data_IF_353823636104
#
_entry.id   IF_353823636104
#
_cell.length_a   1.000
_cell.length_b   1.000
_cell.length_c   1.000
_cell.angle_alpha   90.00
_cell.angle_beta   90.00
_cell.angle_gamma   90.00
#
_symmetry.space_group_name_H-M   'P 1'
#
loop_
_entity.id
_entity.type
_entity.pdbx_description
1 polymer ?
#
# COMPACT_ATOMS: atom_id res chain seq x y z
N UNK A 1 35.43 -29.21 -45.32
CA UNK A 1 36.76 -29.96 -45.60
C UNK A 1 36.23 -31.59 -45.31
N UNK A 2 37.83 -32.38 -45.55
CA UNK A 2 37.32 -33.37 -45.42
C UNK A 2 38.03 -34.04 -43.54
N UNK A 3 36.85 -34.61 -43.19
CA UNK A 3 37.87 -34.86 -41.85
C UNK A 3 38.27 -36.28 -41.39
N UNK A 4 39.35 -36.96 -41.18
CA UNK A 4 39.83 -38.49 -41.07
C UNK A 4 39.37 -38.17 -39.45
N UNK A 5 38.68 -39.45 -39.05
CA UNK A 5 38.38 -39.51 -37.55
C UNK A 5 39.47 -41.20 -37.39
N UNK A 6 40.04 -40.84 -36.56
CA UNK A 6 40.81 -41.85 -36.02
C UNK A 6 40.28 -42.61 -35.10
N UNK A 7 39.58 -44.69 -35.31
CA UNK A 7 38.80 -45.43 -34.55
C UNK A 7 39.38 -45.44 -32.87
N UNK A 8 40.54 -45.11 -32.49
CA UNK A 8 40.88 -44.96 -31.31
C UNK A 8 40.64 -43.79 -30.62
N UNK A 9 40.25 -42.77 -31.34
CA UNK A 9 39.75 -41.31 -30.72
C UNK A 9 38.96 -41.55 -29.83
N UNK A 10 38.92 -40.65 -28.50
CA UNK A 10 37.90 -40.22 -27.37
C UNK A 10 36.33 -39.95 -28.28
N UNK A 11 34.96 -40.38 -27.46
CA UNK A 11 34.04 -39.72 -28.74
C UNK A 11 33.95 -38.45 -28.55
N UNK A 12 34.16 -37.59 -27.25
CA UNK A 12 34.58 -36.30 -27.49
C UNK A 12 35.84 -36.05 -28.45
N UNK A 13 36.93 -36.29 -28.72
CA UNK A 13 37.12 -35.39 -29.59
C UNK A 13 37.12 -35.83 -30.88
N UNK A 14 36.35 -36.91 -31.34
CA UNK A 14 35.61 -37.07 -32.49
C UNK A 14 34.56 -36.15 -32.74
N UNK A 15 34.04 -35.63 -31.70
CA UNK A 15 32.83 -35.04 -32.28
C UNK A 15 33.34 -33.20 -32.17
N UNK A 16 34.05 -32.92 -31.44
CA UNK A 16 34.89 -31.84 -31.61
C UNK A 16 35.67 -31.71 -33.01
N UNK A 17 36.61 -32.67 -33.84
CA UNK A 17 37.07 -32.95 -34.76
C UNK A 17 35.66 -32.39 -35.93
N UNK A 18 34.65 -33.40 -35.72
CA UNK A 18 33.30 -33.10 -36.88
C UNK A 18 32.89 -31.22 -36.67
N UNK A 19 32.63 -31.19 -35.60
CA UNK A 19 31.94 -29.78 -35.18
C UNK A 19 32.57 -28.70 -35.84
N UNK A 20 34.05 -28.44 -35.45
CA UNK A 20 35.00 -27.68 -36.13
C UNK A 20 34.93 -27.47 -37.98
N UNK A 21 34.45 -28.33 -38.58
CA UNK A 21 34.58 -28.74 -39.50
C UNK A 21 33.10 -28.34 -40.13
N UNK A 22 32.24 -28.14 -39.21
CA UNK A 22 31.00 -27.87 -40.05
C UNK A 22 30.20 -26.47 -40.40
N UNK A 23 29.81 -26.37 -41.43
CA UNK A 23 29.62 -25.71 -42.36
C UNK A 23 28.20 -24.88 -42.23
N UNK A 24 27.71 -24.51 -41.41
CA UNK A 24 26.67 -23.60 -41.31
C UNK A 24 25.76 -22.85 -42.34
N UNK A 25 26.76 -22.30 -43.01
CA UNK A 25 25.98 -21.09 -44.24
C UNK A 25 25.59 -22.30 -45.72
N UNK A 26 26.42 -23.52 -45.50
CA UNK A 26 26.24 -24.78 -46.48
C UNK A 26 24.50 -25.25 -46.42
N UNK A 27 24.64 -25.45 -47.88
CA UNK A 27 23.00 -26.27 -47.98
C UNK A 27 23.41 -27.36 -47.19
N UNK A 28 24.48 -28.40 -47.35
CA UNK A 28 24.63 -29.17 -46.79
C UNK A 28 25.76 -29.17 -45.43
N UNK A 29 25.52 -28.56 -43.92
CA UNK A 29 26.41 -28.16 -43.22
C UNK A 29 27.80 -29.48 -42.73
N UNK A 30 26.89 -30.67 -43.01
CA UNK A 30 28.16 -31.54 -42.55
C UNK A 30 29.48 -31.71 -43.48
N UNK A 31 30.80 -32.14 -42.67
CA UNK A 31 32.00 -32.31 -43.54
C UNK A 31 31.62 -33.65 -44.50
N UNK A 32 32.75 -33.55 -45.44
CA UNK A 32 32.38 -34.77 -46.57
C UNK A 32 32.72 -35.93 -45.98
N UNK A 33 31.74 -37.24 -46.13
CA UNK A 33 31.57 -38.44 -45.60
C UNK A 33 32.01 -38.51 -44.23
N UNK A 34 31.26 -37.99 -43.45
CA UNK A 34 29.99 -38.10 -42.44
C UNK A 34 28.76 -37.99 -42.06
N UNK A 35 28.24 -38.85 -42.11
CA UNK A 35 26.45 -39.12 -41.85
C UNK A 35 25.92 -38.49 -40.45
N UNK A 36 24.83 -38.12 -40.69
CA UNK A 36 24.15 -37.99 -39.07
C UNK A 36 23.90 -38.99 -38.53
N UNK A 37 24.07 -40.29 -38.91
CA UNK A 37 24.29 -41.62 -38.45
C UNK A 37 25.15 -41.90 -37.83
N UNK A 38 26.57 -41.69 -38.19
CA UNK A 38 28.02 -41.18 -37.73
C UNK A 38 28.19 -40.74 -36.43
N UNK A 39 27.26 -39.61 -36.79
CA UNK A 39 27.38 -38.66 -35.32
C UNK A 39 26.11 -38.91 -33.84
N UNK A 40 24.61 -39.52 -34.50
CA UNK A 40 24.14 -39.88 -33.93
C UNK A 40 25.08 -40.89 -32.89
N UNK A 41 25.50 -42.14 -33.68
CA UNK A 41 26.53 -42.96 -32.78
C UNK A 41 26.84 -42.52 -31.61
N UNK A 42 28.14 -41.48 -31.96
CA UNK A 42 29.08 -40.37 -30.69
C UNK A 42 28.26 -40.05 -29.90
N UNK A 43 27.35 -39.42 -29.90
CA UNK A 43 26.16 -39.12 -29.54
C UNK A 43 26.01 -39.60 -28.01
N UNK A 44 25.03 -40.83 -28.48
CA UNK A 44 25.01 -41.83 -27.87
C UNK A 44 26.13 -42.41 -27.00
N UNK A 45 27.00 -42.99 -27.54
CA UNK A 45 28.45 -42.89 -26.31
C UNK A 45 28.42 -42.12 -25.54
N UNK A 46 28.51 -40.76 -25.66
CA UNK A 46 28.63 -39.60 -24.43
C UNK A 46 27.30 -39.19 -23.83
N UNK A 47 26.21 -40.01 -24.48
CA UNK A 47 24.69 -40.02 -23.66
C UNK A 47 25.32 -41.16 -22.02
N UNK A 48 25.63 -42.28 -22.86
CA UNK A 48 26.02 -43.60 -21.91
C UNK A 48 26.74 -42.99 -21.33
N UNK A 49 28.12 -42.32 -21.29
CA UNK A 49 29.04 -42.17 -20.41
C UNK A 49 28.75 -40.62 -19.51
N UNK A 50 27.91 -39.73 -20.08
CA UNK A 50 27.32 -38.16 -19.06
C UNK A 50 26.16 -38.62 -18.66
N UNK A 51 25.28 -39.16 -19.14
CA UNK A 51 23.73 -38.87 -19.13
C UNK A 51 23.26 -38.99 -17.62
N UNK A 52 23.58 -39.94 -17.05
CA UNK A 52 23.68 -39.80 -15.29
C UNK A 52 23.88 -38.89 -14.69
N UNK A 53 25.13 -38.02 -14.91
CA UNK A 53 25.76 -36.89 -14.16
C UNK A 53 24.92 -35.66 -15.10
N UNK A 54 24.37 -35.63 -16.54
CA UNK A 54 23.18 -34.81 -16.79
C UNK A 54 21.95 -34.82 -16.12
N UNK A 55 21.46 -36.27 -15.78
CA UNK A 55 20.32 -36.37 -14.82
C UNK A 55 20.31 -35.68 -13.77
N UNK A 56 21.12 -36.21 -13.17
CA UNK A 56 21.82 -35.37 -11.92
C UNK A 56 21.90 -34.07 -11.27
N UNK A 57 22.35 -33.37 -12.41
CA UNK A 57 22.52 -32.35 -12.16
C UNK A 57 21.40 -31.40 -12.78
N UNK A 58 20.67 -31.99 -13.89
CA UNK A 58 18.93 -31.80 -13.78
C UNK A 58 18.19 -31.55 -12.90
N UNK A 59 18.01 -32.74 -12.24
CA UNK A 59 17.35 -32.43 -10.86
C UNK A 59 17.43 -31.46 -10.05
N UNK A 60 19.07 -30.06 -10.28
CA UNK A 60 18.94 -29.19 -9.46
C UNK A 60 18.11 -28.09 -9.93
N UNK A 61 18.89 -26.62 -10.01
CA UNK A 61 17.92 -25.40 -10.13
C UNK A 61 18.18 -25.23 -12.24
N UNK A 62 19.12 -26.14 -12.16
CA UNK A 62 19.18 -26.26 -13.98
C UNK A 62 18.50 -26.54 -14.80
N UNK A 63 18.03 -25.86 -15.44
CA UNK A 63 17.13 -26.37 -16.60
C UNK A 63 18.03 -27.64 -17.43
N UNK A 64 17.49 -28.49 -18.00
CA UNK A 64 18.14 -30.08 -18.46
C UNK A 64 18.64 -29.81 -19.85
N UNK A 65 18.80 -28.37 -20.39
CA UNK A 65 19.64 -27.87 -21.22
C UNK A 65 20.88 -27.43 -20.69
N UNK A 66 20.31 -26.53 -19.59
CA UNK A 66 21.43 -25.95 -19.03
C UNK A 66 22.57 -27.00 -18.16
N UNK A 67 22.00 -27.85 -17.95
CA UNK A 67 22.45 -29.05 -17.27
C UNK A 67 23.40 -30.44 -17.91
N UNK A 68 22.81 -29.92 -19.17
CA UNK A 68 23.25 -30.82 -20.52
C UNK A 68 24.90 -30.16 -20.89
N UNK A 69 24.58 -28.87 -21.05
CA UNK A 69 25.86 -27.93 -22.06
C UNK A 69 26.57 -27.96 -20.66
N UNK A 70 26.38 -27.94 -19.15
CA UNK A 70 27.16 -27.53 -18.41
C UNK A 70 28.08 -28.96 -18.18
N UNK A 71 27.29 -30.06 -17.92
CA UNK A 71 27.68 -30.93 -18.22
C UNK A 71 28.92 -31.30 -19.19
N UNK A 72 28.61 -31.48 -20.08
CA UNK A 72 29.62 -31.77 -21.52
C UNK A 72 30.32 -31.24 -21.21
N UNK A 73 29.91 -29.55 -21.34
CA UNK A 73 31.67 -28.63 -21.12
C UNK A 73 32.63 -28.56 -20.31
N UNK A 74 31.94 -28.99 -18.86
CA UNK A 74 32.98 -29.38 -17.53
C UNK A 74 33.71 -30.80 -17.32
N UNK A 75 32.75 -31.54 -17.45
CA UNK A 75 33.26 -33.30 -17.30
C UNK A 75 34.23 -33.54 -18.36
N UNK A 76 35.14 -33.88 -18.02
CA UNK A 76 36.28 -34.59 -19.37
C UNK A 76 36.88 -35.99 -18.18
N UNK A 77 36.55 -36.62 -19.40
CA UNK A 77 37.81 -38.37 -18.30
C UNK A 77 39.04 -37.68 -19.03
N UNK A 78 39.59 -38.78 -18.16
CA UNK A 78 41.32 -38.58 -18.01
C UNK A 78 41.58 -38.69 -19.23
N UNK A 79 42.07 -38.33 -20.37
CA UNK A 79 42.86 -38.51 -21.91
C UNK A 79 41.53 -37.77 -22.64
N UNK A 80 40.39 -37.69 -22.42
CA UNK A 80 39.33 -36.63 -23.19
C UNK A 80 39.95 -35.23 -23.30
N UNK A 81 39.29 -34.80 -24.60
CA UNK A 81 39.29 -33.00 -25.08
C UNK A 81 37.97 -32.73 -24.47
N UNK A 82 37.73 -31.92 -23.36
CA UNK A 82 36.37 -31.06 -22.87
C UNK A 82 35.68 -30.99 -24.54
N UNK A 83 34.80 -30.86 -24.56
CA UNK A 83 33.93 -30.72 -25.77
C UNK A 83 33.55 -29.07 -25.66
N UNK A 84 33.82 -28.40 -27.17
CA UNK A 84 33.72 -27.35 -27.80
C UNK A 84 31.86 -26.92 -27.59
N UNK A 85 31.71 -25.86 -27.61
CA UNK A 85 30.08 -25.18 -27.78
C UNK A 85 29.61 -25.36 -29.03
N UNK A 86 30.17 -25.72 -30.37
CA UNK A 86 30.11 -25.88 -31.64
C UNK A 86 29.88 -27.64 -31.54
N UNK A 87 30.12 -28.41 -30.98
CA UNK A 87 30.38 -30.11 -30.49
C UNK A 87 28.91 -30.63 -29.35
N UNK A 88 29.15 -29.71 -28.66
CA UNK A 88 27.63 -29.47 -27.34
C UNK A 88 26.14 -29.26 -28.38
N UNK A 89 26.57 -28.16 -29.43
CA UNK A 89 25.46 -27.49 -30.21
C UNK A 89 24.73 -28.77 -31.20
N UNK A 90 26.26 -29.31 -31.92
CA UNK A 90 26.02 -30.39 -32.91
C UNK A 90 25.24 -32.05 -31.60
N UNK A 91 25.90 -31.87 -30.67
CA UNK A 91 25.32 -33.33 -29.76
C UNK A 91 24.07 -32.86 -29.44
N UNK A 92 23.54 -31.85 -29.15
CA UNK A 92 22.28 -31.20 -29.03
C UNK A 92 20.97 -31.54 -30.20
N UNK A 93 22.00 -31.13 -31.57
CA UNK A 93 21.34 -31.15 -32.59
C UNK A 93 20.76 -32.55 -33.31
N UNK A 94 21.83 -33.42 -32.75
CA UNK A 94 22.04 -35.00 -32.81
C UNK A 94 20.55 -36.32 -32.33
N UNK A 95 20.67 -35.88 -31.00
CA UNK A 95 19.60 -36.47 -30.47
C UNK A 95 18.50 -35.76 -29.75
N UNK A 96 18.37 -34.34 -29.80
CA UNK A 96 17.46 -33.86 -29.80
C UNK A 96 16.45 -34.01 -30.31
N UNK A 97 15.13 -34.63 -30.50
CA UNK A 97 13.84 -35.01 -31.39
C UNK A 97 13.32 -33.33 -31.98
N UNK A 98 13.26 -32.92 -32.70
CA UNK A 98 12.99 -31.60 -33.27
C UNK A 98 13.05 -30.22 -32.40
N UNK A 99 13.45 -29.56 -33.24
CA UNK A 99 13.91 -27.86 -33.12
C UNK A 99 13.46 -27.28 -34.18
N UNK A 100 12.21 -26.16 -34.31
CA UNK A 100 12.14 -25.06 -34.70
C UNK A 100 13.05 -24.21 -33.98
N UNK A 101 14.02 -23.96 -35.22
CA UNK A 101 14.97 -22.62 -34.75
C UNK A 101 16.58 -23.22 -34.48
N UNK A 102 17.57 -22.67 -35.08
CA UNK A 102 18.67 -23.13 -35.51
C UNK A 102 19.66 -23.85 -34.71
N UNK A 103 19.47 -25.10 -34.09
CA UNK A 103 20.44 -26.23 -33.41
C UNK A 103 21.85 -25.77 -33.13
N UNK A 104 22.84 -25.32 -34.31
CA UNK A 104 24.42 -25.18 -33.98
C UNK A 104 24.30 -23.80 -34.02
N UNK A 105 23.77 -23.23 -33.44
CA UNK A 105 24.23 -21.96 -32.69
C UNK A 105 24.78 -21.89 -31.63
N UNK A 106 26.25 -21.67 -31.94
CA UNK A 106 27.35 -21.35 -30.86
C UNK A 106 26.64 -20.59 -29.61
N UNK A 107 26.08 -19.62 -30.19
CA UNK A 107 25.81 -18.28 -29.44
C UNK A 107 24.50 -18.65 -28.03
N UNK A 108 23.29 -19.48 -29.05
CA UNK A 108 22.50 -20.12 -27.92
C UNK A 108 23.03 -21.53 -26.97
N UNK A 109 24.11 -21.96 -27.48
CA UNK A 109 25.29 -22.85 -26.66
C UNK A 109 25.93 -22.35 -25.19
N UNK A 110 26.23 -21.22 -25.73
CA UNK A 110 27.22 -20.40 -24.94
C UNK A 110 26.36 -19.78 -23.58
N UNK A 111 25.11 -19.21 -24.16
CA UNK A 111 24.16 -18.73 -23.41
C UNK A 111 23.57 -19.92 -22.51
N UNK A 112 23.05 -20.76 -22.67
CA UNK A 112 22.70 -22.05 -21.52
C UNK A 112 24.19 -22.20 -21.20
N UNK A 113 25.61 -22.39 -21.07
CA UNK A 113 26.46 -22.63 -20.49
C UNK A 113 26.25 -21.34 -19.50
N UNK A 114 26.38 -19.84 -19.79
CA UNK A 114 26.49 -18.51 -19.04
C UNK A 114 25.43 -18.71 -18.13
N UNK A 115 24.01 -18.92 -18.34
CA UNK A 115 23.15 -19.46 -16.93
C UNK A 115 23.16 -20.18 -16.25
N UNK A 116 23.54 -21.71 -16.49
CA UNK A 116 24.03 -22.66 -16.30
C UNK A 116 25.58 -22.22 -14.88
N UNK A 117 26.57 -21.35 -15.14
CA UNK A 117 27.57 -20.83 -14.34
C UNK A 117 27.29 -19.93 -13.60
N UNK A 118 25.86 -19.14 -13.62
CA UNK A 118 25.51 -17.80 -12.87
C UNK A 118 24.39 -18.59 -12.10
N UNK A 119 23.97 -20.17 -12.08
CA UNK A 119 23.33 -20.26 -11.32
C UNK A 119 23.47 -21.18 -10.13
N UNK A 120 24.86 -22.08 -10.64
CA UNK A 120 25.98 -22.44 -10.29
C UNK A 120 26.44 -21.84 -8.97
N UNK A 121 26.93 -20.66 -9.37
CA UNK A 121 27.86 -19.59 -8.39
C UNK A 121 27.31 -18.69 -7.33
N UNK A 122 25.77 -18.72 -7.48
CA UNK A 122 24.39 -18.09 -6.88
C UNK A 122 24.28 -19.43 -5.51
N UNK A 123 24.26 -20.85 -6.25
CA UNK A 123 23.62 -21.80 -4.95
C UNK A 123 24.80 -22.01 -4.22
N UNK A 124 26.50 -21.95 -4.76
CA UNK A 124 27.52 -21.92 -3.77
C UNK A 124 28.04 -20.98 -3.25
N UNK A 125 27.50 -19.76 -3.43
CA UNK A 125 27.24 -19.08 -2.61
C UNK A 125 25.86 -18.96 -1.37
N UNK A 126 25.26 -19.51 -1.61
CA UNK A 126 24.34 -20.10 -0.63
C UNK A 126 24.64 -20.87 0.72
N UNK A 127 25.05 -22.09 -0.37
CA UNK A 127 25.60 -23.16 0.61
C UNK A 127 26.72 -22.55 1.53
N UNK A 128 27.73 -21.23 0.84
CA UNK A 128 28.93 -21.15 1.61
C UNK A 128 28.90 -20.00 2.59
N UNK A 129 27.60 -19.64 2.71
CA UNK A 129 27.66 -18.78 3.62
C UNK A 129 27.13 -19.06 5.50
N UNK A 130 28.05 -18.74 5.89
CA UNK A 130 27.93 -19.29 7.28
C UNK A 130 27.10 -18.55 8.30
N UNK A 131 26.40 -17.53 8.29
CA UNK A 131 25.67 -16.61 8.95
C UNK A 131 24.18 -17.13 8.93
N UNK A 132 23.50 -16.29 10.02
CA UNK A 132 21.95 -17.19 9.72
C UNK A 132 21.43 -16.08 8.60
N UNK A 133 20.58 -17.24 8.05
CA UNK A 133 19.53 -17.01 6.37
C UNK A 133 19.08 -14.89 6.70
N UNK A 134 19.68 -13.99 5.63
CA UNK A 134 18.90 -12.95 5.89
C UNK A 134 18.07 -12.80 5.44
N UNK A 135 17.26 -12.28 6.08
CA UNK A 135 15.84 -11.94 5.84
C UNK A 135 15.70 -11.31 4.68
N UNK A 136 13.90 -11.77 3.94
CA UNK A 136 13.86 -11.33 2.81
C UNK A 136 13.86 -9.98 1.90
N UNK A 137 14.03 -8.93 3.31
CA UNK A 137 13.92 -7.34 3.49
C UNK A 137 15.57 -6.92 3.26
N UNK A 138 16.47 -7.99 3.43
CA UNK A 138 18.29 -7.97 3.74
C UNK A 138 18.33 -8.63 2.10
N UNK A 139 18.17 -9.16 1.70
CA UNK A 139 18.42 -9.60 0.04
C UNK A 139 18.29 -8.75 -1.17
N UNK A 140 16.73 -8.37 -1.33
CA UNK A 140 16.67 -8.05 -2.28
C UNK A 140 15.88 -6.15 -1.61
N UNK A 141 16.60 -5.38 -2.53
CA UNK A 141 15.91 -3.89 -2.38
C UNK A 141 14.74 -3.44 -2.71
N UNK A 142 14.34 -4.03 -3.38
CA UNK A 142 12.64 -4.40 -4.01
C UNK A 142 12.46 -5.60 -3.89
N UNK A 143 11.26 -5.77 -3.93
CA UNK A 143 10.34 -7.25 -4.15
C UNK A 143 10.49 -7.29 -5.93
N UNK A 144 10.91 -8.11 -6.01
CA UNK A 144 10.90 -8.63 -8.23
C UNK A 144 9.16 -9.86 -7.92
N UNK A 145 8.55 -9.04 -9.12
CA UNK A 145 7.75 -10.02 -9.33
C UNK A 145 8.02 -11.04 -10.17
N UNK A 146 7.87 -12.35 -8.93
CA UNK A 146 7.93 -13.81 -9.71
C UNK A 146 7.00 -14.34 -10.89
N UNK A 147 5.53 -13.41 -10.78
CA UNK A 147 4.70 -13.78 -11.35
C UNK A 147 3.99 -12.94 -12.96
N UNK A 148 5.59 -11.94 -13.24
CA UNK A 148 5.20 -11.54 -14.25
C UNK A 148 6.09 -11.37 -15.59
N UNK A 149 5.52 -11.87 -16.61
CA UNK A 149 6.22 -12.27 -17.74
C UNK A 149 7.38 -11.34 -18.11
N UNK A 150 7.99 -11.62 -18.68
CA UNK A 150 9.05 -10.90 -19.03
C UNK A 150 9.25 -9.47 -20.24
N UNK A 151 8.17 -9.92 -21.08
CA UNK A 151 7.77 -8.65 -21.99
C UNK A 151 6.84 -7.12 -20.89
N UNK A 152 5.86 -7.29 -20.14
CA UNK A 152 5.46 -7.19 -18.97
C UNK A 152 6.49 -6.02 -18.34
N UNK A 153 7.38 -6.79 -17.59
CA UNK A 153 8.31 -6.43 -16.86
C UNK A 153 8.94 -5.51 -17.39
N UNK A 154 9.59 -5.26 -18.44
CA UNK A 154 9.88 -4.62 -18.98
C UNK A 154 9.56 -3.44 -19.30
N UNK A 155 8.02 -3.24 -19.51
CA UNK A 155 7.55 -2.21 -19.91
C UNK A 155 7.13 -1.82 -18.63
N UNK A 156 6.56 -2.52 -17.32
CA UNK A 156 6.48 -1.62 -16.26
C UNK A 156 8.36 -0.88 -15.80
N UNK A 157 9.00 -1.65 -16.15
CA UNK A 157 10.60 -0.82 -15.91
C UNK A 157 10.77 0.41 -16.49
N UNK A 158 10.04 0.19 -17.65
CA UNK A 158 10.49 1.78 -18.51
C UNK A 158 9.53 2.68 -17.84
N UNK A 159 8.19 2.53 -16.95
CA UNK A 159 7.72 3.62 -16.62
C UNK A 159 7.81 3.71 -15.30
N UNK A 160 8.69 3.21 -14.67
CA UNK A 160 9.08 3.19 -13.29
C UNK A 160 9.92 4.69 -13.10
N UNK A 161 9.44 5.41 -12.23
CA UNK A 161 9.98 7.04 -11.99
C UNK A 161 11.30 7.06 -11.76
N UNK A 162 11.90 8.46 -11.60
CA UNK A 162 13.65 8.54 -10.62
C UNK A 162 13.29 7.68 -9.40
N UNK A 163 13.62 6.60 -8.88
CA UNK A 163 13.25 6.39 -7.14
C UNK A 163 12.34 5.90 -7.01
N UNK A 164 11.64 5.64 -7.44
CA UNK A 164 9.94 4.92 -7.38
C UNK A 164 10.45 3.19 -6.98
N UNK A 165 10.01 3.38 -5.99
CA UNK A 165 9.71 1.82 -5.76
C UNK A 165 8.75 1.11 -6.93
N UNK A 166 9.06 -0.47 -6.85
CA UNK A 166 8.14 -1.12 -7.86
C UNK A 166 6.90 -1.53 -7.16
N UNK A 167 6.52 -1.44 -6.07
CA UNK A 167 5.20 -1.32 -5.71
C UNK A 167 4.37 -0.04 -5.78
N UNK A 168 5.31 1.26 -5.28
CA UNK A 168 4.39 2.09 -5.84
C UNK A 168 3.71 2.25 -7.47
N UNK A 169 4.97 1.88 -8.17
CA UNK A 169 4.36 2.22 -9.75
C UNK A 169 3.35 1.44 -9.81
N UNK A 170 3.42 0.12 -9.19
CA UNK A 170 2.03 -0.69 -9.82
C UNK A 170 0.71 0.02 -8.86
N UNK A 171 0.74 0.84 -7.88
CA UNK A 171 -0.32 1.41 -7.26
C UNK A 171 -0.78 2.14 -7.95
N UNK A 172 0.06 3.22 -8.44
CA UNK A 172 -0.24 4.21 -9.18
C UNK A 172 -0.46 4.26 -10.83
N UNK A 173 0.00 3.49 -10.96
CA UNK A 173 -0.57 3.01 -12.57
C UNK A 173 -1.95 2.09 -12.06
N UNK A 174 -2.66 1.32 -11.13
CA UNK A 174 -3.70 0.92 -10.99
C UNK A 174 -4.57 1.95 -10.26
N UNK A 175 -4.28 2.97 -10.47
CA UNK A 175 -5.04 3.96 -9.86
C UNK A 175 -5.16 5.07 -11.19
N UNK A 176 -3.83 5.30 -11.71
CA UNK A 176 -4.69 6.18 -13.38
C UNK A 176 -5.42 5.24 -13.95
N UNK A 177 -5.55 3.94 -13.60
CA UNK A 177 -6.81 2.79 -14.68
C UNK A 177 -8.05 2.98 -14.23
N UNK A 178 -7.85 3.37 -12.53
CA UNK A 178 -9.44 4.02 -12.25
C UNK A 178 -10.37 4.74 -13.03
N UNK A 179 -11.95 4.83 -12.91
CA UNK A 179 -12.45 5.98 -13.06
C UNK A 179 -12.74 6.60 -12.07
N UNK A 180 -12.53 7.81 -12.09
CA UNK A 180 -12.16 8.59 -10.97
C UNK A 180 -12.61 9.98 -10.65
N UNK A 181 -13.75 10.36 -9.78
CA UNK A 181 -15.04 11.71 -9.72
C UNK A 181 -13.90 12.64 -8.58
N UNK A 182 -13.95 13.83 -8.93
CA UNK A 182 -13.46 14.35 -7.63
C UNK A 182 -14.45 14.72 -6.74
N UNK A 183 -14.37 14.61 -5.41
CA UNK A 183 -15.43 15.10 -4.41
C UNK A 183 -15.86 16.33 -4.51
N UNK A 184 -15.62 17.48 -5.03
CA UNK A 184 -16.33 18.35 -5.05
C UNK A 184 -17.44 18.25 -6.98
N UNK A 185 -16.58 17.39 -7.53
CA UNK A 185 -17.62 17.49 -8.84
C UNK A 185 -18.95 16.07 -8.39
N UNK A 186 -18.31 15.49 -7.41
CA UNK A 186 -19.79 14.23 -7.03
C UNK A 186 -20.80 15.17 -6.11
N UNK A 187 -20.33 15.96 -5.71
CA UNK A 187 -21.02 17.06 -4.52
C UNK A 187 -21.49 17.74 -5.48
N UNK A 188 -21.71 18.43 -6.11
CA UNK A 188 -22.23 19.31 -7.56
C UNK A 188 -22.89 18.43 -8.80
N UNK A 189 -22.64 17.51 -8.77
CA UNK A 189 -23.34 16.55 -9.54
C UNK A 189 -24.75 16.31 -9.22
N UNK A 190 -25.29 15.82 -7.66
CA UNK A 190 -25.97 15.24 -6.93
C UNK A 190 -26.47 17.05 -6.66
N UNK A 191 -26.35 18.01 -6.23
CA UNK A 191 -26.61 18.63 -6.16
C UNK A 191 -27.88 19.29 -7.33
N UNK A 192 -26.88 19.14 -8.41
CA UNK A 192 -27.74 20.19 -9.52
C UNK A 192 -28.47 19.04 -10.63
N UNK A 193 -28.12 18.00 -10.18
CA UNK A 193 -29.03 17.14 -11.20
C UNK A 193 -29.97 16.17 -10.32
N UNK A 194 -29.85 15.87 -8.94
CA UNK A 194 -30.47 15.33 -8.37
C UNK A 194 -31.74 15.95 -6.77
N UNK A 195 -30.94 17.68 -7.10
CA UNK A 195 -31.39 18.53 -6.02
C UNK A 195 -31.16 18.12 -4.71
N UNK A 196 -30.00 16.83 -4.60
CA UNK A 196 -29.69 16.81 -3.42
C UNK A 196 -29.22 18.09 -2.08
N UNK A 197 -29.36 17.68 -0.97
CA UNK A 197 -29.93 19.01 0.01
C UNK A 197 -28.91 18.35 1.29
N UNK A 198 -28.22 16.93 0.97
CA UNK A 198 -27.50 16.62 2.19
C UNK A 198 -26.81 15.65 1.66
N UNK A 199 -25.27 15.95 2.05
CA UNK A 199 -24.06 14.86 1.37
C UNK A 199 -23.07 15.06 2.51
N UNK A 200 -22.69 13.49 2.86
CA UNK A 200 -21.94 13.83 4.65
C UNK A 200 -21.02 11.92 3.98
N UNK A 201 -19.79 12.10 4.87
CA UNK A 201 -18.79 10.86 4.37
C UNK A 201 -19.17 10.08 5.98
N UNK A 202 -19.28 9.41 6.21
CA UNK A 202 -19.98 8.36 7.16
C UNK A 202 -17.75 8.21 7.71
N UNK A 203 -17.75 8.40 9.15
CA UNK A 203 -16.72 8.18 9.96
C UNK A 203 -16.57 7.32 10.80
N UNK A 204 -17.87 6.30 11.37
CA UNK A 204 -18.15 5.55 12.51
C UNK A 204 -17.34 4.06 11.92
N UNK A 205 -16.72 4.11 10.93
CA UNK A 205 -16.40 2.52 10.07
C UNK A 205 -14.68 3.02 10.70
N UNK A 206 -13.78 1.48 10.93
CA UNK A 206 -12.89 1.68 11.11
C UNK A 206 -12.30 1.60 9.82
N UNK A 207 -10.79 2.45 9.93
CA UNK A 207 -9.81 3.00 8.23
C UNK A 207 -11.26 3.29 6.91
N UNK A 208 -12.03 4.27 7.59
CA UNK A 208 -12.94 5.13 6.63
C UNK A 208 -12.35 5.81 5.41
N UNK A 209 -10.96 6.02 5.65
CA UNK A 209 -10.12 7.10 4.77
C UNK A 209 -9.11 5.79 3.82
N UNK A 210 -9.95 4.63 3.87
CA UNK A 210 -9.86 3.52 2.67
C UNK A 210 -11.09 3.38 1.35
N UNK A 211 -12.08 3.87 2.20
CA UNK A 211 -13.08 3.91 1.68
C UNK A 211 -14.40 4.93 1.94
N UNK A 212 -14.36 5.70 0.87
CA UNK A 212 -15.33 7.13 1.68
C UNK A 212 -16.27 6.83 1.05
N UNK A 213 -17.42 6.38 2.16
CA UNK A 213 -18.86 6.18 2.25
C UNK A 213 -19.88 7.36 2.36
N UNK A 214 -20.05 7.81 1.36
CA UNK A 214 -21.17 9.24 1.18
C UNK A 214 -22.21 8.55 1.42
N UNK A 215 -22.95 9.26 2.31
CA UNK A 215 -24.53 9.49 2.46
C UNK A 215 -25.06 10.61 1.81
N UNK A 216 -25.92 10.07 0.55
CA UNK A 216 -26.72 11.03 0.21
C UNK A 216 -28.35 11.50 0.46
N UNK A 217 -28.12 12.41 0.74
CA UNK A 217 -30.27 12.83 1.19
C UNK A 217 -30.35 13.26 -0.70
N UNK A 218 -30.93 12.64 -1.26
CA UNK A 218 -31.73 12.57 -2.52
C UNK A 218 -32.92 12.19 -2.97
N UNK A 219 -34.04 13.36 -4.23
CA UNK A 219 -35.24 12.24 -4.05
C UNK A 219 -34.75 11.18 -5.24
N UNK A 220 -35.28 9.81 -5.11
CA UNK A 220 -35.59 8.67 -6.23
C UNK A 220 -35.01 9.00 -7.61
N UNK A 221 -34.60 8.10 -8.00
CA UNK A 221 -34.31 7.91 -9.62
C UNK A 221 -32.79 7.59 -9.70
N UNK A 222 -32.43 8.14 -10.65
CA UNK A 222 -31.08 7.67 -11.82
C UNK A 222 -30.12 8.33 -11.04
N UNK A 223 -28.68 7.44 -10.24
CA UNK A 223 -27.50 7.99 -10.32
C UNK A 223 -26.62 9.18 -11.10
N UNK A 224 -26.28 10.27 -10.83
CA UNK A 224 -25.56 11.14 -11.66
C UNK A 224 -24.39 10.07 -12.90
N UNK A 225 -24.80 11.01 -13.86
CA UNK A 225 -24.05 10.20 -15.01
C UNK A 225 -22.33 10.26 -14.58
N UNK A 226 -21.83 11.11 -13.93
CA UNK A 226 -20.39 11.53 -13.15
C UNK A 226 -19.97 10.77 -12.08
N UNK A 227 -20.96 10.04 -11.32
CA UNK A 227 -20.80 9.50 -10.59
C UNK A 227 -21.21 7.26 -10.74
N UNK A 228 -21.93 7.52 -12.18
CA UNK A 228 -22.73 5.98 -12.06
C UNK A 228 -21.12 5.18 -12.46
N UNK A 229 -20.26 5.92 -13.14
CA UNK A 229 -19.24 4.73 -13.71
C UNK A 229 -17.69 4.79 -12.55
N UNK A 230 -17.98 5.85 -11.43
CA UNK A 230 -16.71 6.33 -10.89
C UNK A 230 -16.79 5.02 -9.32
N UNK A 231 -15.55 4.45 -9.59
CA UNK A 231 -15.14 3.59 -8.51
C UNK A 231 -13.68 4.21 -7.70
N UNK A 232 -13.78 5.33 -7.77
CA UNK A 232 -12.85 5.91 -6.91
C UNK A 232 -13.59 7.52 -6.58
N UNK A 233 -13.34 8.07 -5.51
CA UNK A 233 -13.08 9.75 -5.70
C UNK A 233 -11.67 10.21 -5.24
N UNK A 234 -11.76 11.51 -6.26
CA UNK A 234 -10.33 12.32 -5.76
C UNK A 234 -10.62 13.45 -4.64
N UNK A 235 -9.74 13.51 -3.39
CA UNK A 235 -9.30 14.55 -2.92
C UNK A 235 -8.57 15.60 -3.03
N UNK A 236 -7.83 16.69 -2.95
CA UNK A 236 -6.82 16.87 -3.54
C UNK A 236 -5.85 16.17 -4.77
N UNK A 237 -6.39 15.09 -5.25
CA UNK A 237 -5.81 14.37 -6.29
C UNK A 237 -5.46 13.14 -5.60
N UNK A 238 -5.43 12.90 -4.26
CA UNK A 238 -5.33 11.47 -3.76
C UNK A 238 -6.51 10.64 -4.02
N UNK A 239 -6.70 9.43 -4.85
CA UNK A 239 -8.17 8.43 -4.84
C UNK A 239 -8.15 7.92 -3.94
N UNK A 240 -9.21 7.79 -3.34
CA UNK A 240 -9.65 6.77 -2.49
C UNK A 240 -11.11 6.31 -2.86
N UNK A 241 -11.34 4.81 -2.31
CA UNK A 241 -12.17 3.60 -3.01
C UNK A 241 -13.41 4.74 -2.32
N UNK A 242 -14.51 4.57 -3.39
CA UNK A 242 -15.48 5.36 -3.24
C UNK A 242 -17.12 4.47 -3.31
N UNK A 243 -17.90 4.43 -2.39
CA UNK A 243 -19.17 3.81 -1.99
C UNK A 243 -20.49 5.38 -2.05
N UNK A 244 -20.97 4.77 -2.90
CA UNK A 244 -22.19 6.09 -2.29
C UNK A 244 -24.04 5.09 -2.18
N UNK A 245 -24.70 5.90 -0.78
CA UNK A 245 -25.63 5.12 -0.33
C UNK A 245 -26.34 6.36 -0.23
N UNK A 246 -27.32 6.62 -1.64
CA UNK A 246 -28.50 7.19 -1.83
C UNK A 246 -29.96 6.85 -0.72
N UNK A 247 -30.44 7.81 0.07
CA UNK A 247 -31.87 7.40 1.31
C UNK A 247 -32.36 8.69 0.93
N UNK A 248 -33.28 8.30 0.89
CA UNK A 248 -34.43 9.41 0.77
C UNK A 248 -34.65 10.57 2.12
N UNK A 249 -34.45 9.91 3.35
CA UNK A 249 -34.23 10.75 4.67
C UNK A 249 -33.56 9.77 5.43
N UNK A 250 -32.00 10.05 5.30
CA UNK A 250 -31.16 9.91 6.23
C UNK A 250 -30.99 10.62 7.79
N UNK A 251 -31.43 10.05 8.56
CA UNK A 251 -31.33 10.67 9.76
C UNK A 251 -29.80 11.20 10.09
N UNK A 252 -29.55 12.58 10.39
CA UNK A 252 -27.88 12.88 10.29
C UNK A 252 -27.83 12.34 11.44
N UNK A 253 -26.53 11.40 11.48
CA UNK A 253 -25.61 10.52 12.55
C UNK A 253 -24.87 11.91 13.08
N UNK A 254 -24.29 11.66 14.16
CA UNK A 254 -23.23 12.39 14.94
C UNK A 254 -21.73 11.84 14.09
N UNK A 255 -21.93 10.34 13.72
CA UNK A 255 -20.41 10.30 12.55
C UNK A 255 -20.38 10.15 11.40
N UNK A 256 -21.47 12.07 10.81
CA UNK A 256 -21.45 12.04 9.40
C UNK A 256 -20.51 13.24 9.16
N UNK A 257 -19.78 13.18 8.33
CA UNK A 257 -18.39 14.25 8.26
C UNK A 257 -19.47 15.32 7.08
N UNK A 258 -20.16 16.27 7.56
CA UNK A 258 -21.21 16.92 6.80
C UNK A 258 -20.16 17.34 5.62
N UNK A 259 -20.34 16.78 4.38
CA UNK A 259 -19.51 18.11 3.27
C UNK A 259 -20.69 18.98 2.78
N UNK A 260 -21.99 18.67 2.83
CA UNK A 260 -23.45 19.31 1.96
C UNK A 260 -24.05 19.80 2.92
N UNK A 261 -24.86 20.41 3.08
CA UNK A 261 -26.27 20.49 3.72
C UNK A 261 -26.87 22.10 3.17
N UNK A 262 -28.09 21.97 2.60
CA UNK A 262 -28.92 23.45 2.36
C UNK A 262 -29.23 23.73 3.74
N UNK A 263 -29.37 25.12 3.92
CA UNK A 263 -29.65 25.99 4.70
C UNK A 263 -31.35 26.10 4.28
N UNK A 264 -32.03 26.03 5.78
CA UNK A 264 -33.15 26.68 5.86
C UNK A 264 -32.98 27.85 5.07
N UNK A 265 -33.27 28.48 3.80
CA UNK A 265 -33.75 29.40 3.61
C UNK A 265 -34.62 30.55 4.39
N UNK A 266 -34.03 31.09 5.34
CA UNK A 266 -35.52 31.93 6.61
C UNK A 266 -35.04 33.33 5.09
N UNK A 267 -35.77 32.85 3.95
CA UNK A 267 -36.37 34.71 3.23
C UNK A 267 -37.31 34.26 2.65
N UNK A 268 -38.24 35.14 2.68
CA UNK A 268 -39.06 36.08 1.73
C UNK A 268 -40.56 35.37 1.68
N UNK A 269 -41.34 36.72 2.82
CA UNK A 269 -42.81 37.27 2.08
C UNK A 269 -44.13 36.62 2.32
N UNK A 270 -45.11 37.22 2.79
CA UNK A 270 -46.13 36.71 3.07
C UNK A 270 -47.07 37.62 4.18
N UNK A 271 -47.49 38.79 3.62
CA UNK A 271 -48.37 39.85 4.31
C UNK A 271 -49.60 39.38 4.24
N UNK A 272 -50.19 38.84 4.78
CA UNK A 272 -51.69 39.18 5.63
C UNK A 272 -52.57 38.70 6.82
N UNK A 273 -52.91 39.48 7.69
CA UNK A 273 -53.66 40.85 7.60
C UNK A 273 -54.30 40.98 9.16
N UNK A 274 -54.32 42.34 9.40
CA UNK A 274 -55.65 42.61 10.17
C UNK A 274 -56.13 41.39 11.15
N UNK A 275 -56.33 41.99 12.36
CA UNK A 275 -57.43 41.63 13.20
C UNK A 275 -57.41 41.38 14.60
N UNK A 276 -57.87 42.59 15.30
CA UNK A 276 -57.97 42.25 16.85
C UNK A 276 -58.68 41.76 17.71
N UNK A 277 -58.07 40.65 18.76
CA UNK A 277 -59.22 40.83 19.97
C UNK A 277 -58.54 40.47 21.26
N UNK A 278 -59.32 41.23 22.38
CA UNK A 278 -58.57 41.11 23.87
C UNK A 278 -59.15 40.07 24.28
N UNK A 279 -58.40 39.97 25.35
CA UNK A 279 -58.55 38.44 26.06
C UNK A 279 -57.73 37.74 26.99
N UNK A 280 -58.06 38.25 28.08
CA UNK A 280 -56.78 38.02 29.27
C UNK A 280 -57.61 36.45 29.70
N UNK A 281 -55.91 35.79 30.54
CA UNK A 281 -56.20 34.55 31.03
C UNK A 281 -55.18 34.35 31.82
N UNK A 282 -55.20 34.20 33.29
CA UNK A 282 -54.29 33.82 34.06
C UNK A 282 -54.76 31.85 33.88
N UNK A 283 -53.27 31.09 34.44
CA UNK A 283 -53.02 29.58 34.67
C UNK A 283 -52.21 29.30 33.81
N UNK A 284 -51.39 28.19 34.15
CA UNK A 284 -51.30 27.72 35.39
C UNK A 284 -50.96 25.87 34.90
N UNK A 285 -49.97 25.68 34.90
CA UNK A 285 -50.15 23.65 34.33
C UNK A 285 -49.35 23.32 33.54
N UNK A 286 -48.00 23.76 33.83
CA UNK A 286 -47.26 23.06 33.00
C UNK A 286 -47.06 21.11 33.68
N UNK A 287 -47.03 20.35 32.81
CA UNK A 287 -46.51 18.59 32.79
C UNK A 287 -46.41 18.37 31.27
N UNK A 288 -45.37 17.39 31.07
CA UNK A 288 -45.00 16.45 30.41
C UNK A 288 -45.62 16.40 28.78
N UNK A 289 -44.03 16.70 28.56
CA UNK A 289 -43.91 15.98 26.87
C UNK A 289 -42.36 16.06 26.59
N UNK A 290 -41.56 15.32 26.60
CA UNK A 290 -40.52 14.48 26.33
C UNK A 290 -40.98 14.76 24.82
N UNK A 291 -40.26 15.49 24.39
CA UNK A 291 -39.75 15.63 22.82
C UNK A 291 -38.48 15.98 22.69
N UNK A 292 -37.11 15.25 22.95
CA UNK A 292 -36.36 15.50 22.25
C UNK A 292 -36.15 15.41 20.62
N UNK A 293 -37.20 16.74 20.32
CA UNK A 293 -36.67 16.46 18.69
C UNK A 293 -35.71 17.67 18.71
N UNK A 294 -34.34 17.66 18.94
CA UNK A 294 -33.06 17.98 18.51
C UNK A 294 -34.09 18.86 17.73
N UNK A 295 -33.97 20.33 17.80
CA UNK A 295 -34.39 21.22 17.36
C UNK A 295 -32.42 21.89 16.65
N UNK A 296 -31.99 21.68 16.05
CA UNK A 296 -30.74 21.67 15.06
C UNK A 296 -31.30 22.96 14.57
N UNK A 297 -31.62 23.96 14.46
CA UNK A 297 -31.95 25.15 13.71
C UNK A 297 -30.65 25.15 12.52
N UNK A 298 -30.31 24.37 11.82
CA UNK A 298 -30.72 24.94 10.12
C UNK A 298 -29.54 25.90 9.94
N UNK A 299 -28.35 26.13 10.13
CA UNK A 299 -27.11 26.43 9.59
C UNK A 299 -26.50 25.33 8.67
N UNK A 300 -26.93 25.82 7.66
CA UNK A 300 -26.38 24.84 6.34
C UNK A 300 -24.83 24.50 6.03
N UNK A 301 -24.10 24.11 5.71
CA UNK A 301 -22.91 23.54 5.47
C UNK A 301 -22.64 23.78 3.79
N UNK A 302 -21.92 25.02 2.89
CA UNK A 302 -22.02 25.32 2.07
C UNK A 302 -20.25 24.38 1.68
N UNK A 303 -20.62 23.68 -0.13
CA UNK A 303 -19.77 22.49 -0.02
C UNK A 303 -18.39 23.09 0.15
N UNK A 304 -17.97 23.97 -0.28
CA UNK A 304 -16.75 24.32 -0.21
C UNK A 304 -15.83 24.36 1.44
N UNK A 305 -16.79 24.59 2.21
CA UNK A 305 -16.73 24.64 3.64
C UNK A 305 -16.61 22.70 4.45
N UNK A 306 -17.50 22.12 3.91
CA UNK A 306 -17.89 20.70 3.71
C UNK A 306 -16.52 20.04 3.66
N UNK A 307 -16.02 20.56 2.58
CA UNK A 307 -15.05 19.30 1.41
C UNK A 307 -13.54 20.35 2.21
N UNK A 308 -12.93 21.56 2.62
CA UNK A 308 -12.49 21.70 3.46
C UNK A 308 -12.31 20.85 5.18
N UNK A 309 -13.27 20.36 5.70
CA UNK A 309 -13.24 19.95 6.88
C UNK A 309 -12.96 18.48 6.20
N UNK A 310 -13.61 17.85 5.26
CA UNK A 310 -13.29 16.55 4.97
C UNK A 310 -11.76 16.37 4.85
N UNK A 311 -11.15 17.19 3.94
CA UNK A 311 -9.64 17.40 3.88
C UNK A 311 -8.85 17.39 5.07
N UNK A 312 -9.49 18.53 5.77
CA UNK A 312 -8.53 18.19 7.61
C UNK A 312 -8.39 17.34 7.91
N UNK A 313 -10.04 16.74 8.02
CA UNK A 313 -10.23 15.19 8.52
C UNK A 313 -9.40 14.29 7.83
N UNK A 314 -9.04 13.64 6.72
CA UNK A 314 -8.32 13.03 6.05
C UNK A 314 -7.00 12.80 6.13
N UNK A 315 -6.39 14.15 6.53
CA UNK A 315 -4.79 14.81 6.77
C UNK A 315 -4.76 14.49 8.36
N UNK A 316 -5.78 14.06 8.77
CA UNK A 316 -5.63 14.29 10.56
C UNK A 316 -5.73 12.65 10.80
N UNK A 317 -6.25 11.62 10.22
CA UNK A 317 -6.54 10.20 10.54
C UNK A 317 -5.77 9.69 10.44
N UNK A 318 -3.97 10.28 10.20
CA UNK A 318 -3.16 9.39 10.35
C UNK A 318 -2.15 10.58 10.32
N UNK A 319 -1.31 10.64 11.69
CA UNK A 319 -0.01 11.43 12.01
C UNK A 319 1.18 10.89 12.87
N UNK A 320 2.21 11.13 12.86
CA UNK A 320 3.45 10.89 13.38
C UNK A 320 2.97 11.84 14.52
N UNK A 321 3.84 10.99 15.18
CA UNK A 321 3.51 11.68 16.77
C UNK A 321 3.81 12.81 16.65
N UNK A 322 5.49 13.71 16.55
CA UNK A 322 5.71 14.98 16.19
C UNK A 322 4.74 16.01 15.28
N UNK A 323 3.67 15.69 14.91
CA UNK A 323 3.04 16.41 13.86
C UNK A 323 1.85 16.22 14.83
N UNK A 324 1.47 15.11 15.74
CA UNK A 324 0.25 15.36 16.50
C UNK A 324 0.38 16.50 17.66
N UNK A 325 1.80 16.57 18.33
CA UNK A 325 2.10 16.92 19.42
C UNK A 325 2.22 18.68 18.79
N UNK A 326 2.59 19.37 17.52
CA UNK A 326 2.43 20.00 16.84
C UNK A 326 1.21 20.93 16.57
N UNK A 327 0.50 20.31 16.43
CA UNK A 327 -0.90 20.41 16.45
C UNK A 327 -1.98 20.76 17.59
N UNK A 328 -1.89 19.89 18.59
CA UNK A 328 -2.02 20.09 19.45
C UNK A 328 -0.98 21.35 20.35
N UNK A 329 -0.34 21.80 19.96
CA UNK A 329 0.69 22.81 20.79
C UNK A 329 -0.25 24.00 20.15
N UNK A 330 -0.11 23.80 18.80
CA UNK A 330 -0.81 25.25 17.91
C UNK A 330 -2.89 25.26 18.62
N UNK A 331 -2.79 24.54 18.77
CA UNK A 331 -4.47 24.58 19.61
C UNK A 331 -4.35 24.96 21.22
N UNK A 332 -3.29 24.95 21.72
CA UNK A 332 -3.37 25.67 23.29
C UNK A 332 -3.37 24.68 24.16
N UNK A 333 -3.20 23.33 23.88
CA UNK A 333 -2.79 21.97 24.44
C UNK A 333 -1.50 21.80 25.25
N UNK A 334 -1.61 22.09 26.24
CA UNK A 334 -0.12 21.80 27.60
C UNK A 334 0.79 20.63 27.63
N UNK A 335 0.31 19.66 27.36
CA UNK A 335 0.47 18.58 27.20
C UNK A 335 -0.12 17.15 26.97
N UNK A 336 0.84 16.24 26.73
CA UNK A 336 -0.08 15.01 25.92
C UNK A 336 0.27 14.00 26.79
N UNK A 337 -0.84 12.64 27.47
CA UNK A 337 0.02 11.39 27.79
C UNK A 337 -0.72 10.42 27.33
N UNK A 338 -0.47 9.30 27.49
CA UNK A 338 -1.05 7.95 26.87
C UNK A 338 -1.28 7.26 28.36
N UNK A 339 -2.49 6.29 28.37
CA UNK A 339 -2.42 5.72 29.24
C UNK A 339 -1.63 4.49 29.41
N UNK A 340 -1.61 3.73 30.34
CA UNK A 340 -0.78 2.20 30.80
C UNK A 340 -0.91 0.85 30.04
N UNK A 341 -2.54 0.88 30.13
CA UNK A 341 -3.11 -0.06 29.00
C UNK A 341 -3.94 1.01 27.99
N UNK A 342 -4.31 -0.08 27.04
CA UNK A 342 -5.15 0.07 25.56
C UNK A 342 -6.43 0.13 25.69
N UNK A 343 -7.10 1.29 25.30
CA UNK A 343 -8.38 1.48 25.20
C UNK A 343 -8.80 0.88 23.99
N UNK A 344 -10.02 0.48 23.69
CA UNK A 344 -10.80 -0.35 22.75
C UNK A 344 -8.85 -1.18 21.54
N UNK A 345 -8.89 -0.67 20.53
CA UNK A 345 -8.29 -1.30 20.22
C UNK A 345 -6.84 -1.08 20.05
N UNK A 346 -6.64 -0.15 20.68
CA UNK A 346 -5.28 0.99 20.76
C UNK A 346 -5.02 1.53 21.86
N UNK A 347 -4.68 3.14 21.67
CA UNK A 347 -3.69 3.89 22.19
C UNK A 347 -4.84 4.88 23.27
N UNK A 348 -4.84 5.08 24.42
CA UNK A 348 -5.82 5.92 24.81
C UNK A 348 -5.07 7.37 25.05
N UNK A 349 -5.10 8.11 24.40
CA UNK A 349 -4.65 9.81 24.82
C UNK A 349 -5.32 10.67 25.46
N UNK A 350 -4.41 11.25 26.51
CA UNK A 350 -4.95 11.98 27.72
C UNK A 350 -4.02 13.53 27.24
N UNK A 351 -4.92 14.36 25.51
CA UNK A 351 -4.56 15.77 25.24
C UNK A 351 -4.59 16.75 26.85
N UNK A 352 -3.73 17.30 27.14
CA UNK A 352 -4.00 18.34 28.93
C UNK A 352 -4.43 19.26 28.44
N UNK A 353 -5.53 20.09 28.03
CA UNK A 353 -6.06 21.64 28.29
C UNK A 353 -5.45 22.68 29.14
N UNK A 354 -5.42 24.06 28.80
CA UNK A 354 -5.75 25.11 30.43
C UNK A 354 -7.19 24.64 30.98
N UNK A 355 -6.85 24.81 32.21
CA UNK A 355 -7.62 24.95 33.48
C UNK A 355 -7.85 26.28 33.77
N UNK A 356 -8.97 27.06 33.12
CA UNK A 356 -9.59 28.01 33.53
C UNK A 356 -11.00 27.85 33.76
N UNK A 357 -11.28 27.12 34.28
CA UNK A 357 -12.97 27.49 35.49
C UNK A 357 -14.58 26.35 34.40
N UNK A 358 -14.90 25.86 34.75
CA UNK A 358 -16.01 25.18 34.71
C UNK A 358 -16.65 25.60 33.54
N UNK A 359 -16.58 24.76 33.17
CA UNK A 359 -17.13 24.59 31.38
C UNK A 359 -17.41 23.33 30.92
N UNK A 360 -17.84 22.29 30.31
CA UNK A 360 -17.74 21.14 29.26
C UNK A 360 -16.44 21.10 28.47
N UNK A 361 -15.99 20.70 28.33
CA UNK A 361 -15.20 20.79 27.13
C UNK A 361 -15.86 20.11 25.86
N UNK A 362 -16.10 21.35 25.11
CA UNK A 362 -17.32 20.98 24.12
C UNK A 362 -16.72 20.26 23.20
N UNK A 363 -17.07 18.67 22.92
CA UNK A 363 -17.20 17.96 22.00
C UNK A 363 -17.71 18.04 20.69
N UNK A 364 -18.80 19.52 20.66
CA UNK A 364 -19.65 19.79 19.61
C UNK A 364 -19.29 20.96 18.77
N UNK A 365 -19.63 20.77 17.46
CA UNK A 365 -19.26 21.13 16.16
C UNK A 365 -19.89 22.96 15.58
N UNK A 366 -19.87 23.46 17.35
CA UNK A 366 -20.57 25.07 16.92
C UNK A 366 -19.35 26.02 17.28
N UNK A 367 -18.15 25.79 16.62
CA UNK A 367 -17.07 27.29 17.38
C UNK A 367 -17.86 28.38 16.79
N UNK A 368 -18.46 29.02 17.44
CA UNK A 368 -18.51 30.65 17.11
C UNK A 368 -17.60 31.24 17.53
N UNK A 369 -17.27 32.25 16.79
CA UNK A 369 -16.19 33.42 16.65
C UNK A 369 -16.52 34.24 17.44
N UNK A 370 -15.44 34.37 18.97
CA UNK A 370 -14.92 35.12 19.48
C UNK A 370 -14.03 34.30 20.85
N UNK A 371 -12.84 34.19 20.68
CA UNK A 371 -11.67 34.54 21.94
C UNK A 371 -11.14 32.60 21.94
N UNK A 372 -9.82 32.90 21.49
CA UNK A 372 -8.27 31.99 21.44
C UNK A 372 -7.87 32.23 22.85
N UNK A 373 -8.47 31.15 23.38
CA UNK A 373 -7.50 30.68 24.72
C UNK A 373 -8.29 29.48 25.83
N UNK A 374 -9.26 28.62 24.92
CA UNK A 374 -9.35 27.33 25.21
C UNK A 374 -8.44 26.24 24.46
N UNK A 375 -8.10 25.32 24.79
CA UNK A 375 -7.09 24.53 24.30
C UNK A 375 -8.26 23.14 23.03
N UNK A 376 -8.33 23.74 21.67
CA UNK A 376 -9.28 23.29 21.16
C UNK A 376 -8.33 21.36 20.51
N UNK A 377 -9.14 20.69 21.21
CA UNK A 377 -8.72 19.02 21.13
C UNK A 377 -9.27 18.89 20.02
N UNK A 378 -10.56 19.50 19.08
CA UNK A 378 -11.30 19.02 18.22
C UNK A 378 -10.36 18.87 16.62
N UNK A 379 -9.05 19.47 16.38
CA UNK A 379 -7.65 19.28 15.74
C UNK A 379 -7.45 18.23 16.07
N UNK A 380 -7.37 16.83 16.53
CA UNK A 380 -7.64 15.21 16.79
C UNK A 380 -8.80 14.85 16.52
N UNK A 381 -9.97 15.51 16.09
CA UNK A 381 -11.09 14.11 16.35
C UNK A 381 -11.62 13.25 15.29
N UNK A 382 -10.47 13.10 14.50
CA UNK A 382 -10.78 11.88 13.41
C UNK A 382 -9.36 11.30 13.21
N UNK A 383 -8.18 11.15 14.63
CA UNK A 383 -7.16 10.56 14.57
C UNK A 383 -7.29 9.28 15.07
N UNK A 384 -6.86 8.23 14.09
CA UNK A 384 -7.47 6.69 14.34
C UNK A 384 -5.95 6.12 14.48
N UNK A 385 -5.33 6.72 13.97
CA UNK A 385 -3.63 6.03 13.37
C UNK A 385 -2.40 7.03 13.87
N UNK A 386 -1.81 6.36 14.32
CA UNK A 386 -0.31 7.33 15.43
C UNK A 386 0.89 6.95 14.86
N UNK A 387 1.46 7.11 13.01
CA UNK A 387 2.88 6.58 12.70
C UNK A 387 3.90 6.80 14.20
N UNK A 388 4.52 5.64 14.46
CA UNK A 388 5.77 5.59 15.45
C UNK A 388 6.79 4.63 14.79
N UNK A 389 6.90 5.86 13.99
CA UNK A 389 8.43 5.77 12.78
C UNK A 389 8.44 4.12 12.38
N UNK A 390 8.43 3.00 12.84
CA UNK A 390 8.49 1.57 12.14
C UNK A 390 7.38 1.00 12.43
N UNK A 391 6.33 1.31 12.86
CA UNK A 391 5.02 0.87 13.00
C UNK A 391 4.03 2.00 13.41
N UNK A 392 2.56 1.48 12.99
CA UNK A 392 1.70 2.26 13.38
C UNK A 392 0.61 1.77 14.54
N UNK A 393 0.26 2.81 15.52
CA UNK A 393 -0.72 2.21 16.06
C UNK A 393 -1.64 3.22 16.53
N UNK A 394 -3.04 2.49 16.31
CA UNK A 394 -3.92 2.86 16.42
C UNK A 394 -4.76 3.61 17.57
N UNK A 395 -5.50 4.49 17.59
CA UNK A 395 -5.93 5.27 18.47
C UNK A 395 -7.31 4.81 18.61
N UNK A 396 -6.96 4.77 20.07
CA UNK A 396 -8.77 3.61 20.17
C UNK A 396 -9.43 4.34 20.40
N UNK A 397 -9.40 5.91 21.72
CA UNK A 397 -9.89 6.57 22.57
C UNK A 397 -8.75 8.23 22.84
N UNK A 398 -9.64 9.25 22.75
CA UNK A 398 -9.09 10.30 22.98
C UNK A 398 -10.03 11.06 24.18
N UNK A 399 -9.45 11.33 25.43
CA UNK A 399 -10.02 11.74 26.29
C UNK A 399 -9.15 13.39 26.87
N UNK A 400 -10.14 14.11 26.49
CA UNK A 400 -9.28 15.68 26.69
C UNK A 400 -9.47 16.06 28.39
N UNK A 401 -8.58 16.19 28.96
CA UNK A 401 -8.43 16.72 30.34
C UNK A 401 -7.77 17.82 30.85
N UNK A 402 -8.50 18.40 32.07
CA UNK A 402 -7.66 19.24 32.83
C UNK A 402 -6.27 19.13 33.55
N UNK A 403 -5.36 20.16 33.82
CA UNK A 403 -4.30 19.16 34.60
C UNK A 403 -4.82 18.76 36.03
N UNK A 404 -5.93 19.16 36.42
CA UNK A 404 -6.54 18.64 37.56
C UNK A 404 -6.80 17.50 37.62
N UNK A 405 -7.65 17.32 36.64
CA UNK A 405 -8.16 15.89 36.50
C UNK A 405 -7.27 14.44 35.61
N UNK A 406 -5.74 15.45 35.19
CA UNK A 406 -4.71 14.44 35.02
C UNK A 406 -4.71 13.69 36.33
N UNK A 407 -4.58 14.57 37.40
CA UNK A 407 -3.97 14.42 38.61
C UNK A 407 -4.64 13.28 39.05
N UNK A 408 -5.77 12.63 38.76
CA UNK A 408 -7.09 11.70 39.22
C UNK A 408 -6.46 10.42 38.43
N UNK A 409 -6.27 10.89 37.04
CA UNK A 409 -5.28 9.21 36.41
C UNK A 409 -3.62 9.31 36.48
N UNK A 410 -3.20 10.03 36.85
CA UNK A 410 -1.75 10.08 36.58
C UNK A 410 -0.77 8.67 36.53
N UNK A 411 -1.04 8.24 37.70
CA UNK A 411 -1.09 6.53 37.86
C UNK A 411 -0.88 5.54 37.06
N UNK A 412 -1.96 5.96 36.39
CA UNK A 412 -2.65 4.90 35.09
C UNK A 412 -2.19 5.55 33.63
N UNK A 413 -1.62 6.68 33.57
CA UNK A 413 -1.20 7.26 32.55
C UNK A 413 0.38 7.44 32.56
N UNK A 414 0.76 7.60 30.84
CA UNK A 414 2.38 7.88 30.95
C UNK A 414 2.64 9.27 30.03
N UNK A 415 3.08 10.06 30.81
CA UNK A 415 3.32 11.52 30.37
C UNK A 415 4.46 11.51 28.94
N UNK A 416 3.49 11.74 27.76
CA UNK A 416 4.42 11.79 26.68
C UNK A 416 5.25 13.04 26.33
N UNK A 417 4.54 14.23 25.91
CA UNK A 417 5.02 15.18 26.05
C UNK A 417 4.30 16.57 27.19
N UNK A 418 5.15 17.64 27.49
CA UNK A 418 4.55 18.45 28.48
C UNK A 418 5.42 20.23 28.41
N UNK A 419 4.58 21.00 28.36
CA UNK A 419 5.14 22.25 28.40
C UNK A 419 5.58 22.80 29.86
N UNK A 420 5.95 23.87 30.14
CA UNK A 420 6.47 24.19 31.34
C UNK A 420 5.02 25.28 31.57
N UNK A 421 4.04 25.65 31.35
CA UNK A 421 2.67 25.90 31.38
C UNK A 421 1.68 24.64 31.54
N UNK A 422 2.14 23.42 31.77
CA UNK A 422 0.95 22.75 31.98
C UNK A 422 0.70 22.20 33.37
N UNK A 423 1.81 22.59 34.30
CA UNK A 423 1.47 22.51 35.66
C UNK A 423 1.52 21.11 35.89
N UNK A 424 1.76 19.76 35.29
CA UNK A 424 2.03 18.79 35.75
C UNK A 424 3.69 18.23 35.38
N UNK A 425 4.06 18.17 36.63
CA UNK A 425 5.36 17.29 36.52
C UNK A 425 6.78 18.95 36.29
N UNK A 426 7.79 18.70 35.49
CA UNK A 426 8.78 18.88 34.91
C UNK A 426 8.70 19.00 33.41
N UNK A 427 8.49 20.08 32.63
CA UNK A 427 8.64 20.02 31.14
C UNK A 427 9.46 18.74 30.94
N UNK A 428 8.48 18.24 29.80
CA UNK A 428 9.08 17.11 28.71
C UNK A 428 8.76 17.22 27.69
N UNK A 429 10.51 17.39 27.07
CA UNK A 429 10.43 17.42 25.46
C UNK A 429 9.82 16.29 24.72
N UNK A 430 9.13 16.08 23.72
CA UNK A 430 9.74 14.94 23.09
C UNK A 430 11.20 14.66 22.24
N UNK A 431 11.72 13.49 22.88
CA UNK A 431 12.75 12.32 22.06
C UNK A 431 12.95 13.44 20.74
N UNK A 432 14.17 13.73 19.79
CA UNK A 432 14.46 13.54 18.51
C UNK A 432 14.56 12.08 17.87
N UNK A 433 15.03 11.41 18.75
CA UNK A 433 15.39 9.68 17.83
C UNK A 433 14.08 8.82 18.25
N UNK A 434 13.98 8.48 17.18
CA UNK A 434 12.50 7.35 17.24
C UNK A 434 12.20 6.78 18.13
N UNK A 435 13.61 5.74 18.37
CA UNK A 435 13.70 4.80 19.53
C UNK A 435 13.40 5.13 21.11
N UNK A 436 14.32 6.45 21.28
CA UNK A 436 13.69 6.77 22.53
C UNK A 436 12.22 7.46 22.34
N UNK A 437 11.53 8.03 21.85
CA UNK A 437 9.89 8.16 21.34
C UNK A 437 9.60 6.98 21.71
N UNK A 438 9.65 5.90 20.94
CA UNK A 438 8.63 4.65 21.20
C UNK A 438 8.92 4.33 22.57
N UNK A 439 10.18 4.06 23.57
CA UNK A 439 10.28 3.90 24.54
C UNK A 439 9.24 4.43 25.58
N UNK A 440 8.53 5.98 25.27
CA UNK A 440 7.98 6.10 26.12
C UNK A 440 6.88 5.61 26.27
N UNK A 441 6.17 4.75 25.27
CA UNK A 441 5.20 4.39 25.45
C UNK A 441 5.17 3.17 25.96
N UNK A 442 4.12 3.06 26.95
CA UNK A 442 4.03 1.71 27.69
C UNK A 442 3.65 0.06 26.63
N UNK A 443 4.47 -0.93 27.17
CA UNK A 443 4.37 -2.18 26.28
C UNK A 443 3.35 -2.58 26.27
N UNK A 444 2.36 -2.44 27.21
CA UNK A 444 1.37 -3.32 26.30
C UNK A 444 0.36 -1.92 25.11
N UNK A 445 0.42 -1.07 25.56
CA UNK A 445 0.06 -0.28 24.49
C UNK A 445 0.71 -0.65 23.33
N UNK A 446 2.23 -0.82 23.15
CA UNK A 446 3.01 -1.00 22.14
C UNK A 446 2.87 -2.37 21.51
N UNK A 447 2.03 -3.29 22.11
CA UNK A 447 1.25 -4.62 21.34
C UNK A 447 0.34 -4.34 20.71
N UNK A 448 -0.72 -3.48 20.45
CA UNK A 448 -1.55 -3.28 19.82
C UNK A 448 -0.94 -2.91 18.46
N UNK A 449 0.23 -2.53 18.39
CA UNK A 449 0.74 -1.39 16.76
C UNK A 449 1.02 -2.83 15.57
N UNK A 450 0.59 -2.68 14.35
CA UNK A 450 0.67 -3.11 13.66
C UNK A 450 1.71 -3.01 12.49
#
# INVERSE_FOLDING_TARGET
MDVTLEPEWHPATKLNAIAGAVNVAATDPLPKGVSRDRIEEICYTLRTLYGEYVDAVAETTLSRREAQTWVLRNLSREGAERLSYEAIGLYIWAIGRATEGDPLSRTIVSEYADRAARKIARAETTVMRTGPPPYPDEVYDEPTPLWVGSDVAGRLRDRVGSGEPYDDLIERLLDETRPTVTAAALVAAYREQRDADYVAVETVYPDWDADLRFVIRAPEGETPAAVADAAAVTVDGRPYSLTVTEEPDPAPARSHLVVFAAGDDEDGGGSVGDGRDEGGGEGGGGSGGDGDADDRSGTGVAPEAGLCRLRSALETVELDLPAAIDRLRAAGVQALAVGNEPAGAGAHLYPIVPGDGTGDIATDDTATDEGVADGDVSVLAHLERLALDDRTLRVGRLSPVTAREHEDVAAETTLLWATDAAGIGRSQSLPDDPAERRERFPARVLRTAT
#
